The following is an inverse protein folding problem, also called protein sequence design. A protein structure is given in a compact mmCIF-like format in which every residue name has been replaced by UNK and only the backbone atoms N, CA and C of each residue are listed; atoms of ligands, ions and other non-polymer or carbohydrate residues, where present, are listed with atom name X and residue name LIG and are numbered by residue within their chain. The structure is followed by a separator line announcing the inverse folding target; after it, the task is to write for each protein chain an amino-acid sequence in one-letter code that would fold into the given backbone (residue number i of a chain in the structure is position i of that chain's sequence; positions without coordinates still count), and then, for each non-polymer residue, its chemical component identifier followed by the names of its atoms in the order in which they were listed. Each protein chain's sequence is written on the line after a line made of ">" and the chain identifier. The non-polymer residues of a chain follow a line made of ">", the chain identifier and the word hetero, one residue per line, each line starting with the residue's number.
data_IF_863214520197
#
_entry.id   IF_863214520197
#
_cell.length_a   1.000
_cell.length_b   1.000
_cell.length_c   1.000
_cell.angle_alpha   90.00
_cell.angle_beta   90.00
_cell.angle_gamma   90.00
#
_symmetry.space_group_name_H-M   'P 1'
#
loop_
_entity.id
_entity.type
_entity.pdbx_description
1 polymer ?
#
# COMPACT_ATOMS: atom_id res chain seq x y z
N UNK A 1 69.33 15.34 39.20
CA UNK A 1 68.14 14.29 38.75
C UNK A 1 67.09 14.70 38.32
N UNK A 2 66.80 14.40 36.95
CA UNK A 2 65.30 14.82 36.33
C UNK A 2 64.68 13.74 36.03
N UNK A 3 63.80 13.50 36.66
CA UNK A 3 63.11 11.94 36.69
C UNK A 3 61.98 12.73 35.66
N UNK A 4 62.09 11.99 34.13
CA UNK A 4 61.16 12.20 33.13
C UNK A 4 59.86 11.60 33.39
N UNK A 5 58.90 11.83 33.30
CA UNK A 5 57.54 11.43 33.45
C UNK A 5 57.06 10.69 31.91
N UNK A 6 57.35 9.66 31.90
CA UNK A 6 56.71 8.68 30.73
C UNK A 6 55.18 9.27 30.80
N UNK A 7 54.53 9.63 29.76
CA UNK A 7 53.33 9.68 29.77
C UNK A 7 53.12 8.67 28.67
N UNK A 8 52.56 7.52 29.21
CA UNK A 8 51.61 6.53 28.96
C UNK A 8 50.97 6.70 28.39
N UNK A 9 51.11 6.80 27.10
CA UNK A 9 49.60 7.28 25.79
C UNK A 9 48.85 6.12 24.67
N UNK A 10 48.25 5.83 26.44
CA UNK A 10 46.92 4.40 26.07
C UNK A 10 45.83 4.98 24.63
N UNK A 11 46.50 5.17 23.56
CA UNK A 11 45.86 5.10 22.44
C UNK A 11 44.95 3.86 22.71
N UNK A 12 43.49 4.44 22.76
CA UNK A 12 42.57 3.56 22.53
C UNK A 12 42.30 3.49 21.23
N UNK A 13 42.69 2.17 20.44
CA UNK A 13 42.94 1.23 19.17
C UNK A 13 41.01 0.60 19.19
N UNK A 14 40.64 1.45 18.70
CA UNK A 14 39.49 1.21 17.95
C UNK A 14 39.77 -0.41 17.39
N UNK A 15 39.54 -1.74 18.36
CA UNK A 15 39.28 -2.58 17.75
C UNK A 15 38.83 -3.34 16.35
N UNK A 16 38.78 -4.48 16.13
CA UNK A 16 38.08 -4.90 15.22
C UNK A 16 36.62 -5.09 15.69
N UNK A 17 36.85 -5.74 17.04
CA UNK A 17 35.23 -6.18 17.90
C UNK A 17 34.46 -5.22 18.25
N UNK A 18 35.19 -3.61 18.16
CA UNK A 18 34.10 -2.38 18.81
C UNK A 18 33.60 -1.88 17.46
N UNK A 19 34.47 -2.22 16.15
CA UNK A 19 33.67 -1.85 14.63
C UNK A 19 32.87 -2.80 14.56
N UNK A 20 32.93 -3.86 14.84
CA UNK A 20 31.66 -5.43 14.87
C UNK A 20 30.59 -4.37 15.44
N UNK A 21 30.47 -4.36 16.75
CA UNK A 21 29.66 -4.13 17.50
C UNK A 21 28.74 -2.88 17.21
N UNK A 22 29.28 -1.69 17.29
CA UNK A 22 29.48 0.01 17.12
C UNK A 22 28.24 -0.02 15.59
N UNK A 23 29.08 -0.93 14.59
CA UNK A 23 28.46 -0.60 13.12
C UNK A 23 27.81 -2.30 12.90
N UNK A 24 28.18 -3.13 12.99
CA UNK A 24 27.05 -4.37 13.01
C UNK A 24 26.00 -4.39 13.42
N UNK A 25 25.69 -4.15 15.15
CA UNK A 25 24.54 -4.07 15.68
C UNK A 25 23.47 -3.29 14.84
N UNK A 26 23.61 -1.80 14.72
CA UNK A 26 23.10 -0.95 14.10
C UNK A 26 22.34 -1.69 12.67
N UNK A 27 23.56 -2.33 11.70
CA UNK A 27 23.17 -3.03 10.58
C UNK A 27 22.37 -4.12 10.85
N UNK A 28 22.21 -5.02 11.63
CA UNK A 28 21.20 -5.91 11.64
C UNK A 28 19.93 -5.40 12.22
N UNK A 29 20.02 -4.30 12.70
CA UNK A 29 18.67 -3.68 13.46
C UNK A 29 17.85 -3.15 12.33
N UNK A 30 18.74 -2.39 11.62
CA UNK A 30 17.98 -1.93 10.26
C UNK A 30 17.38 -3.03 8.88
N UNK A 31 17.95 -4.18 9.04
CA UNK A 31 17.67 -5.42 8.08
C UNK A 31 16.56 -5.63 8.68
N UNK A 32 16.93 -6.33 9.95
CA UNK A 32 15.18 -6.58 10.45
C UNK A 32 13.92 -6.03 10.71
N UNK A 33 13.98 -4.46 10.70
CA UNK A 33 13.27 -3.40 10.58
C UNK A 33 12.88 -3.65 9.06
N UNK A 34 13.78 -3.59 8.10
CA UNK A 34 13.55 -3.98 6.29
C UNK A 34 13.03 -5.30 6.04
N UNK A 35 13.21 -5.88 6.51
CA UNK A 35 12.71 -7.42 6.28
C UNK A 35 11.11 -7.81 6.68
N UNK A 36 11.20 -7.43 8.33
CA UNK A 36 9.93 -8.19 9.17
C UNK A 36 8.65 -6.59 9.01
N UNK A 37 9.05 -5.56 9.17
CA UNK A 37 8.10 -4.45 9.26
C UNK A 37 8.25 -3.53 8.22
N UNK A 38 8.92 -3.49 7.41
CA UNK A 38 8.83 -2.26 6.14
C UNK A 38 8.78 -2.92 4.69
N UNK A 39 8.40 -2.39 3.92
CA UNK A 39 8.40 -2.68 2.69
C UNK A 39 8.50 -1.56 2.19
N UNK A 40 9.48 -1.66 0.63
CA UNK A 40 9.43 -0.47 -0.04
C UNK A 40 9.54 -0.90 -1.68
N UNK A 41 9.11 0.52 -1.88
CA UNK A 41 8.20 0.10 -3.80
C UNK A 41 8.75 1.39 -4.76
N UNK A 42 8.66 1.08 -5.52
CA UNK A 42 8.56 2.05 -6.86
C UNK A 42 7.71 1.69 -7.61
N UNK A 43 6.70 3.08 -7.54
CA UNK A 43 5.48 3.07 -8.32
C UNK A 43 5.52 3.33 -9.79
N UNK A 44 5.27 2.32 -10.56
CA UNK A 44 5.75 2.52 -12.63
C UNK A 44 4.33 3.23 -12.92
N UNK A 45 3.10 3.04 -12.56
CA UNK A 45 2.21 3.28 -13.27
C UNK A 45 1.01 4.36 -12.55
N UNK A 46 0.33 5.01 -13.39
CA UNK A 46 -0.39 5.93 -12.94
C UNK A 46 -1.70 5.83 -12.54
N UNK A 47 -2.17 4.36 -12.29
CA UNK A 47 -3.26 4.11 -11.38
C UNK A 47 -3.99 4.70 -10.52
N UNK A 48 -2.78 5.20 -9.63
CA UNK A 48 -3.07 5.88 -8.11
C UNK A 48 -2.97 7.56 -8.54
N UNK A 49 -2.67 7.95 -9.41
CA UNK A 49 -2.34 9.57 -9.93
C UNK A 49 -3.71 9.95 -8.95
N UNK A 50 -2.96 11.44 -8.20
CA UNK A 50 -3.28 12.36 -7.45
C UNK A 50 -3.01 11.91 -6.58
N UNK A 51 -2.92 10.59 -5.85
CA UNK A 51 -2.16 9.87 -4.41
C UNK A 51 -0.99 9.98 -4.69
N UNK A 52 -0.40 8.66 -5.90
CA UNK A 52 0.74 8.78 -6.16
C UNK A 52 0.84 8.89 -7.43
N UNK A 53 1.81 9.15 -8.01
CA UNK A 53 2.60 9.58 -9.76
C UNK A 53 3.21 8.31 -9.78
N UNK A 54 3.61 8.06 -10.87
CA UNK A 54 4.19 7.10 -11.56
C UNK A 54 5.91 7.76 -10.65
N UNK A 55 6.35 6.77 -10.67
CA UNK A 55 8.45 6.97 -9.91
C UNK A 55 8.46 7.71 -8.83
N UNK A 56 7.16 7.58 -7.80
CA UNK A 56 6.98 7.83 -6.75
C UNK A 56 7.72 6.52 -5.91
N UNK A 57 8.41 6.73 -4.68
CA UNK A 57 8.82 5.33 -4.23
C UNK A 57 8.12 5.62 -2.86
N UNK A 58 7.33 4.50 -2.46
CA UNK A 58 6.30 4.48 -0.97
C UNK A 58 7.45 3.66 -0.01
N UNK A 59 6.86 3.71 0.99
CA UNK A 59 6.91 2.86 2.07
C UNK A 59 5.50 2.19 2.70
N UNK A 60 5.95 1.35 2.86
CA UNK A 60 4.99 0.25 3.56
C UNK A 60 4.70 -0.42 4.83
N UNK A 61 4.04 -0.52 5.83
CA UNK A 61 3.95 -1.60 7.35
C UNK A 61 3.31 -2.76 6.47
N UNK A 62 3.91 -3.80 6.88
CA UNK A 62 4.14 -5.17 7.11
C UNK A 62 3.31 -5.78 7.52
N UNK A 63 2.86 -4.97 8.92
CA UNK A 63 2.23 -5.04 10.20
C UNK A 63 0.89 -6.03 9.68
N UNK A 64 0.52 -4.75 8.42
CA UNK A 64 -0.98 -5.00 8.23
C UNK A 64 -0.98 -6.17 6.94
N UNK A 65 -1.87 -7.16 6.68
CA UNK A 65 -3.02 -7.65 7.44
C UNK A 65 -2.72 -8.45 8.64
N UNK A 66 -0.94 -8.95 9.04
CA UNK A 66 -0.92 -9.90 9.94
C UNK A 66 -0.84 -9.55 11.23
N UNK A 67 -0.91 -8.10 11.72
CA UNK A 67 -0.80 -8.09 13.59
C UNK A 67 -1.98 -6.97 13.66
N UNK A 68 -2.27 -5.92 12.69
CA UNK A 68 -3.29 -5.27 12.48
C UNK A 68 -4.17 -5.80 11.36
N UNK A 69 -5.72 -5.31 11.77
CA UNK A 69 -6.75 -5.65 10.47
C UNK A 69 -6.51 -4.02 9.46
N UNK A 70 -7.25 -4.65 8.39
CA UNK A 70 -7.41 -4.12 7.09
C UNK A 70 -8.54 -2.95 7.40
N UNK A 71 -8.40 -2.16 6.83
CA UNK A 71 -9.51 -0.92 6.83
C UNK A 71 -9.59 -0.25 5.56
N UNK A 72 -10.93 -0.06 4.98
CA UNK A 72 -11.82 0.27 3.97
C UNK A 72 -10.90 2.01 3.91
N UNK A 73 -10.08 2.19 2.84
CA UNK A 73 -9.67 3.71 2.38
C UNK A 73 -7.93 2.88 3.05
N UNK A 74 -7.45 2.11 3.30
CA UNK A 74 -6.20 1.74 3.11
C UNK A 74 -5.76 1.73 1.64
N UNK A 75 -4.17 2.40 1.58
CA UNK A 75 -3.48 2.45 0.23
C UNK A 75 -2.32 0.63 0.65
N UNK A 76 -3.04 -0.10 -0.07
CA UNK A 76 -2.95 -1.71 -0.42
C UNK A 76 -1.57 -1.95 -1.50
N UNK A 77 -0.39 -2.30 -0.78
CA UNK A 77 0.34 -3.18 -1.79
C UNK A 77 0.14 -4.37 -1.70
N UNK A 78 0.29 -5.65 -3.18
CA UNK A 78 -0.14 -6.65 -2.82
C UNK A 78 -0.04 -7.32 -4.25
N UNK A 79 0.09 -8.93 -4.14
CA UNK A 79 0.61 -9.65 -5.67
C UNK A 79 -0.35 -9.85 -6.26
N UNK A 80 -0.08 -9.72 -7.83
CA UNK A 80 -1.34 -9.90 -8.75
C UNK A 80 -1.72 -11.72 -8.43
N UNK A 81 -3.04 -11.20 -8.49
CA UNK A 81 -4.16 -11.96 -7.99
C UNK A 81 -4.20 -13.13 -8.92
N UNK A 82 -4.34 -12.47 -10.03
CA UNK A 82 -4.83 -13.24 -11.72
C UNK A 82 -4.40 -12.47 -13.15
N UNK A 83 -2.92 -12.68 -12.60
CA UNK A 83 -2.18 -12.06 -14.02
C UNK A 83 -2.75 -10.68 -14.53
N UNK A 84 -3.43 -9.50 -13.51
CA UNK A 84 -3.79 -7.87 -13.84
C UNK A 84 -2.70 -7.15 -14.60
N UNK A 85 -1.59 -7.66 -14.70
CA UNK A 85 -0.41 -6.82 -15.01
C UNK A 85 -0.40 -7.48 -16.38
N UNK A 86 -0.72 -8.30 -17.15
CA UNK A 86 -0.02 -9.00 -18.32
C UNK A 86 -0.68 -8.13 -19.57
N UNK A 87 -1.29 -7.42 -19.31
CA UNK A 87 -1.69 -6.38 -20.20
C UNK A 87 -0.75 -4.67 -20.31
N UNK A 88 0.15 -4.72 -19.23
CA UNK A 88 0.88 -3.49 -19.23
C UNK A 88 2.64 -4.43 -18.56
N UNK A 89 3.50 -4.26 -20.08
CA UNK A 89 4.79 -4.71 -19.89
C UNK A 89 5.38 -5.17 -18.49
N UNK A 90 5.23 -6.86 -18.69
CA UNK A 90 6.52 -7.20 -17.27
C UNK A 90 7.72 -6.85 -17.28
N UNK A 91 8.17 -6.20 -18.50
CA UNK A 91 9.69 -5.73 -18.43
C UNK A 91 10.12 -4.73 -17.56
N UNK A 92 9.07 -3.63 -16.76
CA UNK A 92 9.57 -2.93 -16.05
C UNK A 92 9.48 -3.24 -14.22
N UNK A 93 10.66 -2.90 -14.34
CA UNK A 93 10.97 -2.93 -12.51
C UNK A 93 10.33 -2.83 -11.11
N UNK A 94 9.05 -3.31 -11.56
CA UNK A 94 7.90 -3.34 -10.11
C UNK A 94 7.72 -4.73 -9.66
N UNK A 95 8.10 -5.86 -9.87
CA UNK A 95 7.75 -7.28 -9.75
C UNK A 95 6.45 -7.06 -10.33
N UNK A 96 6.23 -8.13 -9.40
CA UNK A 96 4.23 -8.99 -9.59
C UNK A 96 3.58 -8.42 -8.82
N UNK A 97 3.77 -6.80 -8.53
CA UNK A 97 3.01 -5.93 -7.21
C UNK A 97 2.18 -4.67 -7.72
N UNK A 98 1.14 -4.60 -7.26
CA UNK A 98 0.21 -3.63 -7.34
C UNK A 98 -0.23 -2.91 -6.50
N UNK A 99 -0.55 -1.69 -6.62
CA UNK A 99 -0.87 -0.54 -5.47
C UNK A 99 -2.39 0.01 -5.69
N UNK A 100 -3.41 -0.32 -4.85
CA UNK A 100 -4.83 0.45 -4.66
C UNK A 100 -4.93 0.62 -3.82
N UNK A 101 -6.24 1.48 -3.43
CA UNK A 101 -7.22 1.80 -2.33
C UNK A 101 -8.19 0.31 -2.22
N UNK A 102 -7.94 -0.23 -0.77
CA UNK A 102 -9.16 -0.74 -0.60
C UNK A 102 -10.42 -0.05 -0.06
N UNK A 103 -11.04 -0.78 -0.92
CA UNK A 103 -12.45 -0.12 -0.66
C UNK A 103 -13.77 -0.86 0.05
N UNK A 104 -13.59 -2.16 -0.43
CA UNK A 104 -14.74 -3.10 0.14
C UNK A 104 -14.01 -4.39 1.17
N UNK A 105 -14.24 -4.44 2.34
CA UNK A 105 -13.86 -5.75 3.32
C UNK A 105 -14.93 -7.32 2.86
N UNK A 106 -14.16 -7.89 3.43
CA UNK A 106 -15.02 -9.04 3.61
C UNK A 106 -16.91 -9.04 4.10
N UNK A 107 -17.55 -9.14 3.37
CA UNK A 107 -19.27 -9.26 4.30
C UNK A 107 -19.66 -7.90 3.08
N UNK A 108 -18.64 -7.21 2.49
CA UNK A 108 -19.44 -6.00 2.12
C UNK A 108 -19.61 -6.07 0.71
N UNK A 109 -20.78 -5.48 0.58
CA UNK A 109 -21.50 -5.14 -1.10
C UNK A 109 -20.65 -3.77 -1.88
N UNK A 110 -19.99 -3.82 -2.38
CA UNK A 110 -19.62 -2.85 -3.43
C UNK A 110 -20.29 -2.34 -4.74
N UNK A 111 -20.87 -1.26 -5.02
CA UNK A 111 -21.98 -1.30 -5.99
C UNK A 111 -21.91 -0.03 -6.76
N UNK A 112 -21.95 0.11 -7.67
CA UNK A 112 -22.21 1.69 -9.00
C UNK A 112 -23.15 1.77 -9.48
N UNK A 113 -23.86 2.76 -10.04
CA UNK A 113 -25.15 2.64 -10.61
C UNK A 113 -24.38 3.02 -12.56
N UNK A 114 -23.51 3.31 -11.97
CA UNK A 114 -22.11 4.31 -13.41
C UNK A 114 -22.42 5.50 -13.34
N UNK A 115 -22.18 5.81 -14.65
CA UNK A 115 -21.60 7.45 -14.48
C UNK A 115 -22.35 8.51 -14.08
N UNK A 116 -21.99 9.14 -13.16
CA UNK A 116 -22.62 10.32 -12.63
C UNK A 116 -23.40 9.75 -11.07
N UNK A 117 -22.90 8.43 -10.99
CA UNK A 117 -23.72 8.16 -9.74
C UNK A 117 -22.21 7.68 -7.96
N UNK A 118 -22.14 7.92 -6.84
CA UNK A 118 -21.42 7.19 -6.16
C UNK A 118 -20.83 5.96 -6.33
N UNK A 119 -19.92 5.38 -5.65
CA UNK A 119 -20.05 4.12 -5.24
C UNK A 119 -20.46 4.13 -3.89
N UNK A 120 -21.41 2.88 -3.78
CA UNK A 120 -22.43 2.36 -2.33
C UNK A 120 -21.14 0.66 -1.82
N UNK A 121 -21.17 1.23 -0.18
CA UNK A 121 -21.25 0.34 -0.05
C UNK A 121 -21.88 -0.08 1.26
N UNK A 122 -22.57 -1.52 1.09
CA UNK A 122 -23.72 -1.83 1.85
C UNK A 122 -24.93 -0.68 1.76
N UNK A 123 -24.82 -0.22 0.60
CA UNK A 123 -26.04 0.96 -0.04
C UNK A 123 -25.89 2.35 0.75
N UNK A 124 -25.25 2.25 1.39
CA UNK A 124 -24.37 3.83 1.50
C UNK A 124 -23.35 4.30 0.30
N UNK A 125 -23.83 5.14 -0.06
CA UNK A 125 -22.80 6.12 -0.68
C UNK A 125 -21.88 6.73 -0.31
N UNK A 126 -20.77 6.50 -0.82
CA UNK A 126 -19.33 7.42 -0.03
C UNK A 126 -18.96 8.77 -0.84
N UNK A 127 -18.41 9.87 -0.35
CA UNK A 127 -17.84 10.86 -0.75
C UNK A 127 -16.15 10.68 -1.36
N UNK A 128 -15.94 10.44 -2.10
CA UNK A 128 -14.78 10.12 -2.79
C UNK A 128 -13.71 11.30 -3.17
N UNK A 129 -14.76 12.49 -3.29
CA UNK A 129 -13.61 13.62 -3.70
C UNK A 129 -12.60 13.90 -3.04
N UNK A 130 -12.03 13.20 -1.82
CA UNK A 130 -11.00 13.71 -1.10
C UNK A 130 -9.77 12.87 -1.40
N UNK A 131 -9.69 11.77 -2.82
CA UNK A 131 -8.53 11.23 -3.27
C UNK A 131 -8.82 11.03 -4.83
N UNK A 132 -10.12 11.19 -5.34
CA UNK A 132 -10.30 11.04 -6.76
C UNK A 132 -10.04 12.22 -7.39
N UNK A 133 -9.72 12.53 -8.26
CA UNK A 133 -9.61 13.25 -9.90
C UNK A 133 -10.99 14.09 -9.57
N UNK A 134 -10.58 15.27 -9.55
CA UNK A 134 -12.15 16.53 -9.92
C UNK A 134 -12.74 16.28 -11.55
N UNK A 135 -13.99 15.67 -11.21
CA UNK A 135 -14.38 15.91 -12.69
C UNK A 135 -15.05 14.58 -13.37
N UNK A 136 -13.74 13.11 -12.84
CA UNK A 136 -13.63 12.17 -13.10
C UNK A 136 -14.83 11.37 -12.82
N UNK A 137 -15.59 10.53 -13.09
CA UNK A 137 -16.94 9.36 -12.70
C UNK A 137 -16.54 8.42 -11.51
N UNK A 138 -16.45 8.23 -10.22
CA UNK A 138 -16.49 6.87 -9.97
C UNK A 138 -16.47 5.55 -11.06
N UNK A 139 -16.93 5.55 -11.14
CA UNK A 139 -17.36 4.27 -12.06
C UNK A 139 -17.87 4.79 -13.84
N UNK A 140 -16.89 4.30 -14.71
CA UNK A 140 -18.04 4.69 -16.39
C UNK A 140 -18.76 3.33 -16.20
N UNK A 141 -19.07 2.55 -15.73
CA UNK A 141 -19.98 1.49 -15.79
C UNK A 141 -20.51 0.83 -14.13
N UNK A 142 -22.01 0.17 -14.67
CA UNK A 142 -22.55 -0.03 -13.15
C UNK A 142 -21.83 -1.53 -13.30
N UNK A 143 -21.73 -1.85 -11.75
CA UNK A 143 -21.04 -3.32 -10.94
C UNK A 143 -21.56 -3.22 -10.06
N UNK A 144 -22.12 -4.46 -9.20
CA UNK A 144 -22.22 -4.71 -7.94
C UNK A 144 -21.58 -5.84 -7.83
N UNK A 145 -20.56 -6.23 -6.53
CA UNK A 145 -19.88 -7.15 -6.00
C UNK A 145 -19.63 -7.55 -4.45
N UNK A 146 -20.24 -8.60 -4.05
CA UNK A 146 -20.05 -8.65 -2.67
C UNK A 146 -18.56 -9.42 -2.66
N UNK A 147 -17.97 -9.00 -1.82
CA UNK A 147 -16.64 -9.05 -1.24
C UNK A 147 -17.04 -10.73 -0.19
N UNK A 148 -16.43 -11.61 -1.09
CA UNK A 148 -16.46 -13.14 -0.29
C UNK A 148 -15.68 -12.92 1.30
N UNK A 149 -15.58 -13.81 1.93
CA UNK A 149 -14.71 -14.48 3.16
C UNK A 149 -13.10 -14.33 2.49
N UNK A 150 -12.47 -13.41 3.44
CA UNK A 150 -10.67 -13.74 3.12
C UNK A 150 -10.55 -12.80 2.00
N UNK A 151 -11.32 -12.10 1.22
CA UNK A 151 -10.88 -11.12 0.29
C UNK A 151 -11.31 -9.82 0.46
N UNK A 152 -10.87 -9.06 -0.51
CA UNK A 152 -10.90 -7.20 -0.27
C UNK A 152 -11.52 -7.05 -1.54
N UNK A 153 -11.79 -5.77 -1.51
CA UNK A 153 -11.92 -5.30 -3.56
C UNK A 153 -11.57 -3.77 -3.04
N UNK A 154 -10.95 -3.45 -4.26
CA UNK A 154 -9.94 -2.84 -4.35
C UNK A 154 -10.17 -1.89 -5.46
N UNK A 155 -9.66 -0.12 -5.96
CA UNK A 155 -10.00 0.48 -6.94
C UNK A 155 -8.36 1.24 -6.42
N UNK A 156 -8.36 1.86 -8.05
CA UNK A 156 -7.38 3.10 -8.30
C UNK A 156 -7.85 3.83 -8.02
N UNK A 157 -7.15 5.02 -7.25
CA UNK A 157 -7.76 6.49 -7.22
C UNK A 157 -8.01 7.84 -8.40
N UNK A 158 -6.76 7.18 -9.65
CA UNK A 158 -7.48 7.43 -10.96
C UNK A 158 -8.09 6.64 -11.71
N UNK A 159 -9.54 6.66 -11.28
CA UNK A 159 -10.88 5.93 -11.60
C UNK A 159 -10.79 5.66 -13.43
N UNK A 160 -10.43 6.89 -13.92
CA UNK A 160 -10.20 6.87 -15.76
C UNK A 160 -9.18 6.00 -15.87
N UNK A 161 -8.28 5.51 -15.29
CA UNK A 161 -6.83 4.69 -16.08
C UNK A 161 -6.49 4.02 -14.78
N UNK A 162 -7.22 3.02 -14.36
CA UNK A 162 -7.04 1.69 -13.47
C UNK A 162 -7.75 0.29 -13.94
N UNK A 163 -7.02 -0.69 -14.13
CA UNK A 163 -7.16 -1.67 -14.17
C UNK A 163 -7.37 -2.48 -13.01
N UNK A 164 -8.17 -2.64 -12.28
CA UNK A 164 -8.78 -3.09 -11.15
C UNK A 164 -9.74 -3.97 -10.64
N UNK A 165 -10.71 -4.05 -8.98
CA UNK A 165 -11.21 -5.11 -9.23
C UNK A 165 -12.79 -4.81 -10.14
N UNK A 166 -13.29 -3.86 -10.46
CA UNK A 166 -14.04 -3.69 -11.09
C UNK A 166 -13.94 -4.10 -12.90
N UNK A 167 -13.03 -4.23 -13.10
CA UNK A 167 -12.21 -4.94 -14.71
C UNK A 167 -12.17 -6.22 -14.22
N UNK A 168 -11.97 -7.03 -13.21
CA UNK A 168 -11.76 -8.37 -13.30
C UNK A 168 -12.45 -9.38 -12.84
N UNK A 169 -14.03 -8.86 -12.74
CA UNK A 169 -15.13 -9.47 -12.46
C UNK A 169 -15.35 -11.19 -13.29
N UNK A 170 -14.69 -11.20 -14.26
CA UNK A 170 -14.62 -11.94 -15.20
C UNK A 170 -13.23 -13.15 -15.01
N UNK A 171 -12.38 -12.79 -13.95
CA UNK A 171 -11.56 -13.67 -14.10
C UNK A 171 -12.17 -14.90 -12.40
N UNK A 172 -11.01 -15.74 -11.77
CA UNK A 172 -11.14 -16.96 -11.28
C UNK A 172 -11.80 -16.56 -9.81
N UNK A 173 -10.86 -15.10 -9.29
CA UNK A 173 -11.30 -14.76 -8.18
C UNK A 173 -12.84 -13.12 -8.58
N UNK A 174 -13.16 -13.69 -9.72
CA UNK A 174 -14.23 -12.38 -9.31
C UNK A 174 -13.80 -10.89 -9.66
N UNK A 175 -12.20 -10.49 -9.59
CA UNK A 175 -11.81 -9.37 -9.35
C UNK A 175 -11.28 -8.97 -7.61
N UNK A 176 -11.78 -10.11 -6.87
CA UNK A 176 -11.29 -9.74 -5.52
C UNK A 176 -9.86 -10.34 -5.19
N UNK A 177 -9.35 -9.32 -4.61
CA UNK A 177 -7.76 -9.79 -4.08
C UNK A 177 -7.88 -10.73 -2.64
N UNK A 178 -6.84 -11.94 -2.84
CA UNK A 178 -6.95 -12.63 -1.28
C UNK A 178 -6.16 -11.60 -0.42
N UNK A 179 -6.72 -11.52 0.94
CA UNK A 179 -6.18 -11.13 1.78
C UNK A 179 -4.99 -11.38 1.79
N UNK A 180 -4.57 -13.00 2.06
CA UNK A 180 -2.94 -13.43 1.78
C UNK A 180 -1.85 -12.97 1.02
N UNK A 181 -2.16 -11.99 -0.34
CA UNK A 181 -1.67 -11.71 -1.12
C UNK A 181 -1.50 -9.92 -0.57
N UNK A 182 -2.02 -9.67 0.27
CA UNK A 182 -1.69 -8.53 0.82
C UNK A 182 -0.22 -8.37 1.06
N UNK A 183 0.72 -7.55 0.78
CA UNK A 183 1.86 -7.52 1.30
C UNK A 183 2.07 -6.09 2.91
N UNK A 184 1.23 -5.34 2.39
CA UNK A 184 1.41 -4.27 3.51
C UNK A 184 0.34 -3.26 2.66
N UNK A 185 0.78 -2.17 4.27
CA UNK A 185 0.03 -0.97 3.93
C UNK A 185 0.67 0.57 3.88
N UNK A 186 -0.30 1.25 2.46
CA UNK A 186 1.03 2.07 2.60
C UNK A 186 1.49 3.35 3.55
N UNK A 187 2.42 3.90 4.31
CA UNK A 187 2.63 4.84 5.32
C UNK A 187 2.89 6.04 4.60
N UNK A 188 3.99 6.48 3.71
CA UNK A 188 4.39 7.49 3.05
C UNK A 188 4.68 7.28 2.06
N UNK A 189 5.05 8.33 1.19
CA UNK A 189 5.92 8.57 -0.09
C UNK A 189 7.15 8.97 0.27
N UNK A 190 8.27 8.62 0.14
CA UNK A 190 9.84 9.66 0.01
C UNK A 190 10.89 9.88 -0.60
N UNK A 191 10.30 9.12 -1.74
CA UNK A 191 10.94 10.21 -2.81
C UNK A 191 10.37 10.09 -4.46
N UNK A 192 10.18 11.26 -5.12
CA UNK A 192 11.45 12.52 -4.96
C UNK A 192 11.05 13.49 -3.86
N UNK A 193 11.80 14.26 -3.19
CA UNK A 193 12.26 14.63 -2.55
C UNK A 193 10.60 16.12 -1.97
N UNK A 194 10.43 16.27 -3.34
CA UNK A 194 9.87 17.56 -3.15
C UNK A 194 8.27 16.75 -2.82
N UNK A 195 7.93 15.46 -3.30
CA UNK A 195 6.67 15.02 -3.26
C UNK A 195 6.67 14.33 -1.84
N UNK A 196 7.63 14.07 -0.81
CA UNK A 196 7.88 13.87 0.21
C UNK A 196 6.53 13.74 1.06
N UNK A 197 5.07 12.89 1.69
CA UNK A 197 4.23 12.51 2.25
C UNK A 197 3.50 11.76 2.50
N UNK A 198 2.90 11.65 3.82
CA UNK A 198 2.14 10.60 4.13
C UNK A 198 1.05 10.22 3.05
N UNK A 199 0.28 8.79 3.53
CA UNK A 199 -0.41 8.31 2.75
C UNK A 199 -1.55 8.40 3.29
N UNK A 200 -2.63 9.07 2.96
CA UNK A 200 -3.64 9.15 4.06
C UNK A 200 -4.70 7.84 3.06
N UNK A 201 -5.07 7.39 3.88
CA UNK A 201 -6.00 6.38 3.73
C UNK A 201 -7.71 6.84 3.62
N UNK A 202 -7.86 8.05 4.30
CA UNK A 202 -9.45 8.59 4.07
C UNK A 202 -10.33 8.29 4.90
N UNK A 203 -10.11 7.50 5.92
CA UNK A 203 -10.90 6.69 6.91
C UNK A 203 -12.52 7.18 7.31
N UNK A 204 -12.11 8.66 7.08
CA UNK A 204 -13.47 9.40 7.76
C UNK A 204 -14.58 9.39 6.24
N UNK A 205 -13.95 9.02 5.07
CA UNK A 205 -14.79 9.01 3.98
C UNK A 205 -15.93 7.47 4.12
N UNK A 206 -15.30 6.63 5.08
CA UNK A 206 -16.08 4.96 5.23
C UNK A 206 -16.82 5.33 6.17
N UNK A 207 -16.45 6.54 7.56
CA UNK A 207 -17.21 6.32 8.66
C UNK A 207 -18.64 5.38 8.87
N UNK A 208 -19.19 6.21 8.20
CA UNK A 208 -20.80 5.85 7.85
C UNK A 208 -21.14 4.75 7.36
N UNK A 209 -20.26 3.68 6.85
CA UNK A 209 -20.81 2.44 6.43
C UNK A 209 -20.71 1.44 7.20
N UNK A 210 -21.55 0.76 7.39
CA UNK A 210 -21.99 -0.29 8.52
C UNK A 210 -21.16 -1.72 8.13
N UNK A 211 -20.53 -2.48 9.42
CA UNK A 211 -20.01 -3.64 9.11
C UNK A 211 -20.58 -4.58 7.80
N UNK A 212 -19.87 -5.19 6.91
CA UNK A 212 -20.73 -5.87 5.48
C UNK A 212 -21.29 -7.21 6.64
N UNK A 213 -22.54 -8.10 6.02
CA UNK A 213 -23.19 -9.15 6.65
C UNK A 213 -22.53 -10.39 5.94
N UNK A 214 -21.57 -11.05 6.94
CA UNK A 214 -20.95 -12.39 6.54
C UNK A 214 -22.26 -13.16 6.36
N UNK A 215 -21.85 -13.33 4.56
CA UNK A 215 -23.09 -14.39 4.35
C UNK A 215 -22.98 -15.80 4.58
#
# INVERSE_FOLDING_TARGET
>A
MRHAKEENNSGDSFGLRDTLVWCGIPIIIVLLIRIFLLGFYVIPSGSMMNTIEPGDRVITSKLTPKVFDLKRGDVVVFKDPDHWLQQEDSSKLGGDYLIKRLIGLPGDTVACEGPGNPITINGVAIDESAYIREGVDPSSFAFSVTVTEGHVFVMGDNRANSADSRYHQGDSSHGLVPISDVVGVGLAKYWPLNRIGGLDSHHEVFADVPEGSAA
#
